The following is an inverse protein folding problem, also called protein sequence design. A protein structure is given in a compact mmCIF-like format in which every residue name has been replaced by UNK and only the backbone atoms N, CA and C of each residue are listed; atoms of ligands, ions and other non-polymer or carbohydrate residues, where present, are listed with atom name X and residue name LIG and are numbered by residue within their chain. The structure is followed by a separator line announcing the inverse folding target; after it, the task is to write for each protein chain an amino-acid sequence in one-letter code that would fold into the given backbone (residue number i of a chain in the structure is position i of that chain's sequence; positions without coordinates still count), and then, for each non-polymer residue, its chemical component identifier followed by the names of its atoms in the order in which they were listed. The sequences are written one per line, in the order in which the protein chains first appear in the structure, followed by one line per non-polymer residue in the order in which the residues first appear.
data_IF_766410174038
#
_entry.id   IF_766410174038
#
_cell.length_a   1.000
_cell.length_b   1.000
_cell.length_c   1.000
_cell.angle_alpha   90.00
_cell.angle_beta   90.00
_cell.angle_gamma   90.00
#
_symmetry.space_group_name_H-M   'P 1'
#
loop_
_entity.id
_entity.type
_entity.pdbx_description
1 polymer ?
#
# COMPACT_ATOMS: atom_id res chain seq x y z
N UNK A 1 -42.61 -54.54 -28.29
CA UNK A 1 -41.00 -55.23 -28.30
C UNK A 1 -40.97 -54.86 -29.73
N UNK A 2 -39.47 -53.94 -29.42
CA UNK A 2 -38.10 -54.10 -30.05
C UNK A 2 -37.23 -53.01 -29.44
N UNK A 3 -36.54 -53.28 -28.70
CA UNK A 3 -35.10 -52.04 -27.98
C UNK A 3 -34.74 -51.34 -29.32
N UNK A 4 -33.80 -50.30 -29.64
CA UNK A 4 -33.02 -49.78 -30.09
C UNK A 4 -32.27 -48.78 -29.09
N UNK A 5 -31.30 -49.63 -28.82
CA UNK A 5 -30.17 -48.90 -27.49
C UNK A 5 -29.03 -47.85 -28.03
N UNK A 6 -29.58 -46.89 -28.72
CA UNK A 6 -28.51 -45.04 -28.97
C UNK A 6 -27.61 -45.02 -27.72
N UNK A 7 -26.39 -45.46 -28.27
CA UNK A 7 -25.54 -44.78 -27.40
C UNK A 7 -25.66 -42.84 -27.75
N UNK A 8 -26.00 -42.11 -26.61
CA UNK A 8 -25.46 -40.80 -26.84
C UNK A 8 -24.69 -40.66 -25.77
N UNK A 9 -23.61 -40.07 -26.36
CA UNK A 9 -22.41 -39.30 -26.23
C UNK A 9 -22.38 -38.09 -25.67
N UNK A 10 -22.85 -37.99 -24.43
CA UNK A 10 -22.78 -36.68 -23.94
C UNK A 10 -21.37 -36.14 -24.00
N UNK A 11 -21.25 -34.94 -24.80
CA UNK A 11 -19.87 -34.52 -24.71
C UNK A 11 -20.80 -33.09 -24.16
N UNK A 12 -20.43 -32.87 -22.21
CA UNK A 12 -20.42 -31.97 -21.66
C UNK A 12 -19.40 -30.86 -21.66
N UNK A 13 -19.45 -30.51 -22.74
CA UNK A 13 -18.59 -29.54 -23.00
C UNK A 13 -18.09 -28.57 -21.32
N UNK A 14 -17.64 -28.82 -20.46
CA UNK A 14 -17.44 -28.04 -19.14
C UNK A 14 -17.29 -26.73 -19.69
N UNK A 15 -18.23 -25.62 -20.12
CA UNK A 15 -17.49 -24.07 -20.64
C UNK A 15 -17.14 -23.63 -19.17
N UNK A 16 -15.77 -23.96 -18.57
CA UNK A 16 -14.76 -23.19 -17.75
C UNK A 16 -14.76 -21.90 -18.54
N UNK A 17 -16.05 -21.03 -18.00
CA UNK A 17 -15.53 -19.59 -18.30
C UNK A 17 -14.88 -18.79 -17.12
N UNK A 18 -13.11 -18.93 -17.79
CA UNK A 18 -12.53 -18.36 -17.10
C UNK A 18 -13.00 -17.37 -15.90
N UNK A 19 -12.68 -17.19 -14.87
CA UNK A 19 -12.86 -16.25 -13.77
C UNK A 19 -11.84 -14.79 -14.61
N UNK A 20 -12.75 -14.29 -15.25
CA UNK A 20 -12.59 -13.02 -15.48
C UNK A 20 -11.80 -12.12 -14.09
N UNK A 21 -10.33 -12.56 -14.70
CA UNK A 21 -9.13 -11.88 -14.16
C UNK A 21 -9.74 -10.20 -13.15
N UNK A 22 -10.44 -9.57 -12.54
CA UNK A 22 -10.38 -8.21 -12.20
C UNK A 22 -9.57 -7.83 -11.47
N UNK A 23 -8.25 -7.60 -12.60
CA UNK A 23 -7.44 -7.05 -12.20
C UNK A 23 -8.07 -5.46 -12.22
N UNK A 24 -8.17 -5.00 -10.84
CA UNK A 24 -8.04 -3.73 -10.25
C UNK A 24 -6.65 -3.16 -11.43
N UNK A 25 -7.55 -2.17 -12.23
CA UNK A 25 -5.87 -1.60 -12.99
C UNK A 25 -5.10 -0.49 -12.15
N UNK A 26 -4.30 -0.90 -11.67
CA UNK A 26 -3.25 -0.23 -11.11
C UNK A 26 -3.28 0.88 -11.93
N UNK A 27 -3.45 2.25 -11.40
CA UNK A 27 -3.53 3.41 -12.39
C UNK A 27 -2.04 3.89 -12.48
N UNK A 28 -1.13 4.29 -13.47
CA UNK A 28 0.05 4.80 -13.54
C UNK A 28 0.14 5.67 -12.30
N UNK A 29 1.44 5.82 -11.64
CA UNK A 29 1.81 6.95 -10.75
C UNK A 29 2.10 8.37 -11.67
N UNK A 30 1.05 9.10 -11.50
CA UNK A 30 0.94 10.66 -12.27
C UNK A 30 1.83 11.96 -11.73
N UNK A 31 3.29 11.30 -11.83
CA UNK A 31 3.86 12.40 -11.38
C UNK A 31 3.79 13.94 -11.45
N UNK A 32 2.80 14.64 -12.17
CA UNK A 32 2.68 16.02 -12.53
C UNK A 32 1.67 16.38 -11.56
N UNK A 33 0.84 15.03 -10.48
CA UNK A 33 0.17 15.02 -9.69
C UNK A 33 0.24 15.09 -7.88
N UNK A 34 1.82 14.65 -8.64
CA UNK A 34 1.95 14.54 -6.96
C UNK A 34 2.11 15.40 -5.61
N UNK A 35 1.50 15.82 -4.90
CA UNK A 35 2.00 16.14 -3.10
C UNK A 35 2.39 15.55 -2.36
N UNK A 36 4.02 16.58 -2.03
CA UNK A 36 4.89 15.83 -1.16
C UNK A 36 4.79 16.51 0.33
N UNK A 37 5.25 15.84 1.14
CA UNK A 37 5.66 16.10 2.58
C UNK A 37 6.69 15.27 2.78
N UNK A 38 7.16 16.56 4.00
CA UNK A 38 8.09 16.20 5.04
C UNK A 38 8.17 16.05 6.68
N UNK A 39 8.60 14.96 7.40
CA UNK A 39 8.46 15.27 8.29
C UNK A 39 9.82 15.12 9.36
N UNK A 40 10.26 15.73 10.35
CA UNK A 40 11.76 15.91 10.49
C UNK A 40 11.21 15.71 12.41
N UNK A 41 12.28 14.87 13.01
CA UNK A 41 11.79 14.50 14.32
C UNK A 41 13.39 14.22 14.67
N UNK A 42 13.77 15.20 15.55
CA UNK A 42 15.39 15.20 15.85
C UNK A 42 16.19 15.62 14.66
N UNK A 43 17.21 14.28 14.55
CA UNK A 43 18.11 13.68 13.50
C UNK A 43 17.45 13.02 12.61
N UNK A 44 15.99 12.41 12.33
CA UNK A 44 15.34 11.37 11.51
C UNK A 44 14.54 12.35 10.95
N UNK A 45 14.50 12.18 9.31
CA UNK A 45 13.28 12.39 8.45
C UNK A 45 12.80 11.65 7.83
N UNK A 46 11.30 12.20 7.62
CA UNK A 46 11.17 10.82 6.68
C UNK A 46 9.90 11.67 5.32
N UNK A 47 10.42 11.60 3.83
CA UNK A 47 9.79 12.39 2.66
C UNK A 47 8.82 11.45 2.11
N UNK A 48 7.43 11.90 1.97
CA UNK A 48 6.56 11.27 0.81
C UNK A 48 5.95 11.78 -0.34
N UNK A 49 5.81 11.29 -0.94
CA UNK A 49 5.33 12.10 -2.10
C UNK A 49 4.28 11.06 -2.82
N UNK A 50 3.11 11.48 -2.73
CA UNK A 50 1.82 10.23 -3.13
C UNK A 50 0.99 11.29 -4.38
N UNK A 51 0.11 10.76 -5.39
CA UNK A 51 -0.71 10.93 -5.85
C UNK A 51 -2.06 10.51 -5.22
N UNK A 52 -2.97 11.87 -4.25
CA UNK A 52 -4.17 11.63 -3.89
C UNK A 52 -4.98 12.08 -5.27
N UNK A 53 -4.94 12.03 -6.46
CA UNK A 53 -6.13 12.42 -7.13
C UNK A 53 -7.07 11.60 -7.54
N UNK A 54 -6.99 10.27 -7.05
CA UNK A 54 -7.71 8.88 -7.23
C UNK A 54 -7.80 8.45 -5.33
N UNK A 55 -8.99 7.63 -5.47
CA UNK A 55 -8.90 6.85 -3.83
C UNK A 55 -8.13 5.86 -3.64
N UNK A 56 -6.45 5.23 -4.69
CA UNK A 56 -5.89 4.88 -4.68
C UNK A 56 -4.55 5.76 -4.21
N UNK A 57 -3.79 5.43 -3.58
CA UNK A 57 -2.66 6.02 -3.09
C UNK A 57 -1.79 5.15 -3.44
N UNK A 58 -0.68 5.67 -4.69
CA UNK A 58 0.61 5.68 -5.41
C UNK A 58 1.51 6.38 -4.91
N UNK A 59 2.68 6.41 -4.92
CA UNK A 59 3.82 7.66 -4.09
C UNK A 59 5.11 6.69 -4.00
N UNK A 60 5.96 7.39 -3.53
CA UNK A 60 7.63 7.20 -3.41
C UNK A 60 7.38 7.49 -1.75
N UNK A 61 8.41 6.84 -1.00
CA UNK A 61 8.27 7.04 0.17
C UNK A 61 9.80 6.44 0.72
N UNK A 62 10.64 7.84 1.91
CA UNK A 62 11.89 7.91 2.29
C UNK A 62 12.11 7.88 3.40
N UNK A 63 12.63 7.26 3.89
CA UNK A 63 12.54 7.44 6.17
C UNK A 63 14.63 7.71 6.01
N UNK A 64 15.44 8.53 6.39
CA UNK A 64 16.31 8.43 6.94
C UNK A 64 16.20 8.43 8.15
N UNK A 65 17.55 7.40 9.20
CA UNK A 65 17.43 7.53 10.11
C UNK A 65 18.73 8.27 10.83
N UNK A 66 19.00 8.83 11.65
CA UNK A 66 20.47 10.04 11.83
C UNK A 66 21.29 9.75 10.40
N UNK A 67 20.90 10.42 9.09
CA UNK A 67 21.47 10.07 7.92
C UNK A 67 22.48 8.74 7.38
N UNK A 68 22.65 7.77 8.08
CA UNK A 68 23.05 6.32 7.94
C UNK A 68 21.87 5.37 8.27
N UNK A 69 20.98 5.42 8.14
CA UNK A 69 19.94 4.42 7.20
C UNK A 69 18.93 4.84 6.77
N UNK A 70 18.86 4.79 5.45
CA UNK A 70 17.79 5.37 4.70
C UNK A 70 17.17 3.86 4.48
N UNK A 71 15.89 3.81 4.11
CA UNK A 71 14.55 3.56 3.62
C UNK A 71 14.09 4.30 2.54
N UNK A 72 13.98 3.40 1.49
CA UNK A 72 13.97 4.21 -0.02
C UNK A 72 13.12 3.14 -0.75
N UNK A 73 12.00 3.79 -1.43
CA UNK A 73 11.06 2.82 -1.94
C UNK A 73 9.92 3.58 -2.23
N UNK A 74 8.50 2.69 -2.55
CA UNK A 74 7.40 2.61 -2.87
C UNK A 74 6.25 2.45 -2.08
N UNK A 75 4.99 3.38 -2.20
CA UNK A 75 4.00 3.73 -1.27
C UNK A 75 2.52 3.33 -1.74
N UNK A 76 2.39 1.95 -1.89
CA UNK A 76 1.09 1.79 -2.59
C UNK A 76 -0.48 1.82 -1.53
N UNK A 77 -1.58 2.30 -1.47
CA UNK A 77 -2.64 1.53 -0.76
C UNK A 77 -3.68 2.56 -0.58
N UNK A 78 -4.57 2.71 -0.13
CA UNK A 78 -6.06 3.20 -0.07
C UNK A 78 -6.56 4.78 0.65
N UNK A 79 -7.28 5.46 0.27
CA UNK A 79 -7.84 6.34 1.01
C UNK A 79 -9.01 6.13 1.64
N UNK A 80 -9.30 6.02 2.70
CA UNK A 80 -10.81 5.94 3.34
C UNK A 80 -10.60 6.76 4.54
N UNK A 81 -12.03 8.22 4.36
CA UNK A 81 -11.87 9.14 4.91
C UNK A 81 -10.72 10.22 4.95
N UNK A 82 -10.11 10.38 6.42
CA UNK A 82 -9.47 10.98 6.53
C UNK A 82 -8.01 10.10 6.53
N UNK A 83 -8.19 9.18 6.42
CA UNK A 83 -7.12 7.98 6.45
C UNK A 83 -6.23 7.51 5.41
N UNK A 84 -5.13 7.04 5.59
CA UNK A 84 -4.73 6.41 4.32
C UNK A 84 -4.10 5.50 4.79
N UNK A 85 -4.22 4.18 4.58
CA UNK A 85 -3.90 2.68 4.32
C UNK A 85 -2.68 2.31 3.64
N UNK A 86 -1.88 2.22 3.63
CA UNK A 86 -0.82 1.61 2.76
C UNK A 86 0.26 0.57 2.74
N UNK A 87 0.88 -0.41 2.15
CA UNK A 87 2.07 -0.80 2.00
C UNK A 87 3.30 0.42 1.24
N UNK A 88 4.53 -0.13 2.33
CA UNK A 88 5.51 0.58 2.03
C UNK A 88 6.60 -1.14 1.62
N UNK A 89 6.90 -0.39 0.03
CA UNK A 89 8.22 -1.62 -0.31
C UNK A 89 9.07 -0.96 -0.34
N UNK A 90 10.29 -1.16 0.37
CA UNK A 90 11.29 -0.49 0.36
C UNK A 90 12.79 -1.63 0.49
N UNK A 91 13.81 -0.86 -0.20
CA UNK A 91 15.56 -0.96 0.09
C UNK A 91 15.61 -0.25 1.49
N UNK A 92 16.82 -0.99 2.20
CA UNK A 92 17.55 -0.52 2.97
C UNK A 92 18.85 -0.45 2.08
N UNK A 93 19.66 1.40 2.42
CA UNK A 93 20.86 1.67 1.89
C UNK A 93 21.75 0.34 1.87
N UNK A 94 22.63 0.00 0.84
CA UNK A 94 23.71 -0.84 0.96
C UNK A 94 23.24 -2.42 1.22
N UNK A 95 21.87 -2.20 1.02
CA UNK A 95 21.17 -3.90 0.77
C UNK A 95 20.69 -3.87 0.01
N UNK A 96 20.80 -5.17 -0.85
CA UNK A 96 20.21 -5.74 -1.99
C UNK A 96 18.84 -6.66 -1.62
N UNK A 97 17.61 -6.10 -1.29
CA UNK A 97 16.82 -7.34 -0.62
C UNK A 97 15.69 -5.99 -0.53
N UNK A 98 14.41 -6.23 -0.75
CA UNK A 98 13.50 -5.90 -0.58
C UNK A 98 12.41 -6.10 0.84
N UNK A 99 12.37 -5.39 1.79
CA UNK A 99 10.80 -5.01 2.29
C UNK A 99 10.00 -4.76 2.39
N UNK A 100 8.62 -5.07 2.60
CA UNK A 100 7.45 -4.58 3.03
C UNK A 100 7.06 -4.25 4.15
N UNK A 101 6.56 -3.36 4.70
CA UNK A 101 5.86 -3.21 6.01
C UNK A 101 4.74 -2.32 5.92
N UNK A 102 3.50 -2.59 6.62
CA UNK A 102 2.21 -1.74 6.50
C UNK A 102 2.45 -0.22 6.98
N UNK A 103 2.02 1.09 6.63
CA UNK A 103 1.93 2.36 6.81
C UNK A 103 0.91 2.61 7.09
N UNK A 104 0.33 3.67 8.05
CA UNK A 104 -0.94 4.52 7.98
C UNK A 104 -0.28 5.77 8.58
N UNK A 105 -1.44 6.74 7.75
CA UNK A 105 -1.67 8.03 7.87
C UNK A 105 -2.76 8.48 8.44
N UNK A 106 -2.74 9.44 9.09
CA UNK A 106 -3.72 10.03 9.09
C UNK A 106 -4.09 11.70 8.72
N UNK A 107 -5.17 12.15 8.15
CA UNK A 107 -4.78 13.79 7.94
C UNK A 107 -5.77 14.23 8.40
N UNK A 108 -5.03 15.30 8.79
CA UNK A 108 -5.84 15.74 10.33
C UNK A 108 -5.07 17.82 10.02
N UNK A 109 -5.43 18.41 9.90
CA UNK A 109 -5.35 19.91 10.01
C UNK A 109 -4.32 20.08 9.11
N UNK A 110 -4.52 19.78 7.45
CA UNK A 110 -3.46 19.69 6.36
C UNK A 110 -2.51 18.68 6.57
N UNK A 111 -1.96 17.97 7.90
CA UNK A 111 -1.08 17.89 7.68
C UNK A 111 -1.18 15.61 7.65
N UNK A 112 0.06 14.90 7.51
CA UNK A 112 -0.19 13.28 8.02
C UNK A 112 0.48 13.07 9.24
N UNK A 113 -0.02 12.42 9.93
CA UNK A 113 0.52 12.01 11.13
C UNK A 113 0.51 10.58 10.62
N UNK A 114 1.97 10.12 11.11
CA UNK A 114 1.86 8.81 10.82
C UNK A 114 1.47 7.95 12.49
N UNK A 115 0.70 6.78 12.13
CA UNK A 115 0.20 6.12 12.99
C UNK A 115 1.10 4.71 13.49
N UNK A 116 1.12 4.11 14.85
CA UNK A 116 1.20 3.47 15.08
C UNK A 116 0.43 2.26 15.13
N UNK A 117 1.00 0.95 14.44
CA UNK A 117 -0.35 -0.12 14.40
C UNK A 117 0.37 -1.75 14.93
N UNK A 118 -0.09 -2.55 15.79
CA UNK A 118 0.06 -3.60 15.95
C UNK A 118 0.24 -4.68 14.35
N UNK A 119 1.22 -5.38 14.23
CA UNK A 119 1.37 -5.81 12.98
C UNK A 119 1.51 -7.09 13.16
N UNK A 120 0.33 -7.88 12.69
CA UNK A 120 0.17 -9.58 12.04
C UNK A 120 1.12 -10.27 11.16
N UNK A 121 1.51 -11.26 10.92
CA UNK A 121 1.85 -12.05 9.55
C UNK A 121 0.96 -12.72 8.95
N UNK A 122 0.17 -12.23 7.60
CA UNK A 122 -0.72 -13.19 6.71
C UNK A 122 0.04 -13.65 5.62
N UNK A 123 0.10 -15.15 5.59
CA UNK A 123 0.77 -15.81 4.67
C UNK A 123 2.28 -15.33 4.41
N UNK A 124 3.17 -14.92 5.42
CA UNK A 124 4.40 -14.56 5.03
C UNK A 124 4.71 -12.63 4.95
N UNK A 125 3.98 -12.22 4.87
CA UNK A 125 3.33 -10.91 4.44
C UNK A 125 2.51 -9.63 5.88
N UNK A 126 3.36 -8.43 6.51
CA UNK A 126 3.32 -7.80 7.04
C UNK A 126 1.47 -6.90 7.03
N UNK A 127 0.97 -7.61 7.65
CA UNK A 127 -0.41 -6.27 7.67
C UNK A 127 -0.66 -5.50 8.80
N UNK A 128 -1.25 -4.73 9.30
CA UNK A 128 -2.08 -3.92 10.43
C UNK A 128 -3.10 -5.07 10.90
N UNK A 129 -2.93 -5.57 12.44
CA UNK A 129 -4.18 -6.21 13.01
C UNK A 129 -5.49 -5.01 12.98
N UNK A 130 -6.53 -5.77 12.16
CA UNK A 130 -7.70 -4.63 11.94
C UNK A 130 -8.16 -4.94 12.81
N UNK A 131 -8.13 -5.71 14.19
CA UNK A 131 -8.71 -5.57 15.39
C UNK A 131 -8.22 -4.89 16.37
N UNK A 132 -6.99 -4.55 15.99
CA UNK A 132 -6.25 -2.97 16.75
C UNK A 132 -6.53 -1.48 15.84
N UNK A 133 -7.06 -0.67 16.72
CA UNK A 133 -6.98 0.00 16.18
C UNK A 133 -5.69 1.23 16.31
N UNK A 134 -5.19 2.19 14.98
CA UNK A 134 -3.95 2.65 15.01
C UNK A 134 -3.85 3.52 15.32
N UNK A 135 -3.03 3.62 16.88
CA UNK A 135 -2.41 4.88 17.54
C UNK A 135 -1.66 5.99 16.64
N UNK A 136 -2.73 7.57 16.79
CA UNK A 136 -1.93 8.14 15.91
C UNK A 136 -1.15 8.85 16.75
N UNK A 137 -1.36 8.76 18.15
CA UNK A 137 -0.77 9.75 19.18
C UNK A 137 0.90 8.95 20.00
N UNK A 138 0.99 7.79 19.17
CA UNK A 138 2.45 7.37 19.42
C UNK A 138 2.90 7.81 18.30
N UNK A 139 2.56 8.17 17.25
CA UNK A 139 3.12 8.56 16.01
C UNK A 139 4.77 9.50 16.47
N UNK A 140 5.78 9.06 15.92
CA UNK A 140 6.94 9.75 15.70
C UNK A 140 6.69 10.97 14.39
N UNK A 141 6.75 10.35 13.41
CA UNK A 141 6.54 11.66 12.06
C UNK A 141 5.03 12.27 12.03
N UNK A 142 5.03 13.67 12.01
CA UNK A 142 3.95 14.73 11.53
C UNK A 142 4.49 14.91 10.18
N UNK A 143 3.85 14.96 9.77
CA UNK A 143 4.28 15.11 8.21
C UNK A 143 3.90 16.80 7.41
N UNK A 144 4.67 17.66 7.22
CA UNK A 144 3.90 19.16 6.87
C UNK A 144 4.01 18.72 5.07
N UNK A 145 3.26 19.16 4.74
CA UNK A 145 3.24 19.65 3.00
C UNK A 145 4.26 20.89 2.72
N UNK A 146 4.54 20.09 1.83
CA UNK A 146 5.85 21.05 0.86
C UNK A 146 5.45 20.64 -0.78
N UNK A 147 6.87 21.70 -1.12
CA UNK A 147 6.84 21.65 -2.41
C UNK A 147 7.37 20.53 -3.22
N UNK A 148 7.15 19.98 -4.24
CA UNK A 148 8.15 18.37 -4.56
C UNK A 148 9.06 19.42 -4.97
N UNK A 149 10.18 18.65 -4.83
CA UNK A 149 11.71 18.97 -5.02
C UNK A 149 11.67 18.84 -7.08
#
# INVERSE_FOLDING_TARGET
MKKFNGLFLLLTTIVISSCGYFRTQEEPLNESKLVCFLAIDGKDSAWLSIDTSHKLINGYFKMSYGGTKVMDGQVKGEIKGDTLKAHYDFKVNKVDKWYRNPVAFLQQDGKLIMGVGEINMIWGSPFFNDKVAIDYDKGRFVFERITCP
#
